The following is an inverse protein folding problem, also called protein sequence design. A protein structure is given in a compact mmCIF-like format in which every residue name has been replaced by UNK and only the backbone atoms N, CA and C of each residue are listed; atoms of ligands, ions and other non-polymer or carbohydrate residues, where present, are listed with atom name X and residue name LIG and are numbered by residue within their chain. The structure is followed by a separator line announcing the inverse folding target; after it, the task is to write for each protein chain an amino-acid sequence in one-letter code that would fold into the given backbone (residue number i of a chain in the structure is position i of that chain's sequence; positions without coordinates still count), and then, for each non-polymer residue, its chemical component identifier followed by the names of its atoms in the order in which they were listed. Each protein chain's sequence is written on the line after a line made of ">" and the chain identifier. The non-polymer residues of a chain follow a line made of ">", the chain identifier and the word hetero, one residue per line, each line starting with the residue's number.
data_IF_370352989257
#
_entry.id   IF_370352989257
#
_cell.length_a   1.000
_cell.length_b   1.000
_cell.length_c   1.000
_cell.angle_alpha   90.00
_cell.angle_beta   90.00
_cell.angle_gamma   90.00
#
_symmetry.space_group_name_H-M   'P 1'
#
loop_
_entity.id
_entity.type
_entity.pdbx_description
1 polymer ?
#
# COMPACT_ATOMS: atom_id res chain seq x y z
N UNK A 1 -20.95 33.10 4.46
CA UNK A 1 -20.00 33.08 3.85
C UNK A 1 -20.07 33.03 2.20
N UNK A 2 -18.81 33.64 1.77
CA UNK A 2 -19.38 33.58 0.23
C UNK A 2 -18.67 32.15 -0.23
N UNK A 3 -19.00 31.39 -1.30
CA UNK A 3 -18.66 30.60 -2.40
C UNK A 3 -17.62 30.71 -2.23
N UNK A 4 -16.83 29.13 -2.34
CA UNK A 4 -15.15 28.94 -2.57
C UNK A 4 -13.99 29.72 -1.24
N UNK A 5 -15.16 30.24 -0.65
CA UNK A 5 -14.02 30.78 0.89
C UNK A 5 -13.18 29.92 2.17
N UNK A 6 -12.21 29.62 1.60
CA UNK A 6 -11.53 28.84 2.94
C UNK A 6 -11.83 29.02 3.98
N UNK A 7 -12.04 27.66 4.60
CA UNK A 7 -12.57 27.73 6.26
C UNK A 7 -12.34 26.85 7.14
N UNK A 8 -11.79 27.07 8.80
CA UNK A 8 -11.43 25.93 9.39
C UNK A 8 -12.84 25.51 10.23
N UNK A 9 -13.09 24.43 10.25
CA UNK A 9 -13.48 23.71 11.36
C UNK A 9 -12.47 22.99 12.40
N UNK A 10 -12.93 23.23 13.76
CA UNK A 10 -12.24 22.41 14.53
C UNK A 10 -12.27 20.93 14.30
N UNK A 11 -13.32 20.30 14.30
CA UNK A 11 -12.89 19.05 13.92
C UNK A 11 -12.47 18.31 12.79
N UNK A 12 -13.04 19.09 11.69
CA UNK A 12 -12.91 18.23 10.30
C UNK A 12 -11.68 19.10 9.66
N UNK A 13 -11.02 20.09 10.28
CA UNK A 13 -9.84 20.59 9.69
C UNK A 13 -10.44 21.43 8.77
N UNK A 14 -9.21 21.51 7.58
CA UNK A 14 -9.80 22.38 6.52
C UNK A 14 -10.49 22.42 5.44
N UNK A 15 -11.48 23.11 5.50
CA UNK A 15 -12.12 23.08 3.94
C UNK A 15 -12.57 24.01 3.30
N UNK A 16 -13.45 24.13 2.01
CA UNK A 16 -13.87 25.32 0.94
C UNK A 16 -15.24 25.04 1.35
N UNK A 17 -15.90 26.51 1.45
CA UNK A 17 -17.06 26.51 1.08
C UNK A 17 -17.70 26.41 -0.48
N UNK A 18 -18.73 25.48 -0.75
CA UNK A 18 -19.28 25.25 -1.87
C UNK A 18 -20.99 25.65 -1.85
N UNK A 19 -21.33 25.80 -0.91
CA UNK A 19 -22.97 26.80 -0.69
C UNK A 19 -23.34 26.64 0.56
N UNK A 20 -23.95 27.90 1.21
CA UNK A 20 -24.83 28.38 2.29
C UNK A 20 -26.02 28.70 2.18
N UNK A 21 -26.98 28.18 3.03
CA UNK A 21 -28.53 27.95 2.49
C UNK A 21 -29.32 27.84 4.23
N UNK A 22 -29.36 28.52 4.67
CA UNK A 22 -30.33 29.48 6.18
C UNK A 22 -29.27 29.00 7.28
N UNK A 23 -28.16 29.35 6.97
CA UNK A 23 -27.35 29.20 8.21
C UNK A 23 -26.43 27.98 8.57
N UNK A 24 -26.74 27.26 7.60
CA UNK A 24 -25.92 26.07 7.34
C UNK A 24 -25.01 25.82 6.08
N UNK A 25 -23.83 26.06 6.36
CA UNK A 25 -22.38 25.58 5.57
C UNK A 25 -22.02 24.91 4.76
N UNK A 26 -22.63 24.28 3.41
CA UNK A 26 -22.11 22.85 3.10
C UNK A 26 -20.59 22.93 2.84
N UNK A 27 -19.58 22.18 3.29
CA UNK A 27 -17.62 22.58 3.27
C UNK A 27 -17.50 21.26 2.36
N UNK A 28 -16.19 21.12 1.61
CA UNK A 28 -15.74 20.37 1.04
C UNK A 28 -14.47 20.31 1.79
N UNK A 29 -14.15 18.93 2.81
CA UNK A 29 -13.21 19.53 3.71
C UNK A 29 -11.83 18.70 2.78
N UNK A 30 -10.81 19.40 2.96
CA UNK A 30 -9.49 18.66 2.50
C UNK A 30 -9.15 16.78 2.86
N UNK A 31 -10.16 16.43 3.25
CA UNK A 31 -10.19 14.74 3.45
C UNK A 31 -10.92 14.57 2.64
N UNK A 32 -11.40 15.18 1.65
CA UNK A 32 -12.64 14.34 0.26
C UNK A 32 -13.94 14.31 1.04
N UNK A 33 -14.17 14.51 1.99
CA UNK A 33 -15.52 14.64 2.55
C UNK A 33 -16.35 15.95 2.60
N UNK A 34 -17.39 16.00 1.98
CA UNK A 34 -18.67 17.17 1.89
C UNK A 34 -19.73 16.94 3.33
N UNK A 35 -19.29 17.75 3.90
CA UNK A 35 -20.36 17.69 5.12
C UNK A 35 -21.20 19.38 5.57
N UNK A 36 -22.33 18.78 5.99
CA UNK A 36 -23.06 20.36 6.13
C UNK A 36 -22.42 21.04 8.05
N UNK A 37 -22.26 21.89 8.01
CA UNK A 37 -22.15 22.45 9.28
C UNK A 37 -22.60 23.81 9.23
N UNK A 38 -22.60 24.12 11.03
CA UNK A 38 -23.19 25.51 11.20
C UNK A 38 -21.89 26.73 11.14
N UNK A 39 -22.45 27.37 10.72
CA UNK A 39 -21.21 29.32 10.18
C UNK A 39 -20.54 29.69 11.14
N UNK A 40 -21.53 28.95 12.99
CA UNK A 40 -20.59 29.67 14.15
C UNK A 40 -19.55 28.51 14.31
N UNK A 41 -19.81 27.12 13.71
CA UNK A 41 -18.50 26.07 13.87
C UNK A 41 -17.18 26.48 12.84
N UNK A 42 -17.44 27.71 12.05
CA UNK A 42 -16.65 27.69 10.94
C UNK A 42 -15.87 29.21 11.27
N UNK A 43 -14.21 28.84 10.98
CA UNK A 43 -13.45 30.14 11.24
C UNK A 43 -12.64 30.48 9.88
N UNK A 44 -13.17 31.58 9.15
CA UNK A 44 -12.97 31.91 8.15
C UNK A 44 -10.84 32.20 8.13
N UNK A 45 -10.46 31.74 6.98
CA UNK A 45 -8.73 31.44 6.71
C UNK A 45 -8.69 32.51 5.97
N UNK A 46 -8.14 33.33 6.03
CA UNK A 46 -7.37 34.51 5.63
C UNK A 46 -6.34 34.04 4.04
N UNK A 47 -6.81 34.91 3.07
CA UNK A 47 -5.91 34.62 2.13
C UNK A 47 -4.48 34.68 1.94
N UNK A 48 -3.64 34.58 0.83
CA UNK A 48 -2.66 34.92 0.65
C UNK A 48 -2.52 36.83 0.72
N UNK A 49 -3.70 36.99 -0.50
CA UNK A 49 -3.74 38.21 -1.00
C UNK A 49 -4.15 39.06 0.63
N UNK A 50 -4.91 38.93 0.95
CA UNK A 50 -5.50 39.36 2.49
C UNK A 50 -4.74 39.81 3.36
N UNK A 51 -3.99 38.53 3.47
CA UNK A 51 -2.70 38.39 4.43
C UNK A 51 -1.48 39.71 4.06
N UNK A 52 -1.30 39.91 2.97
CA UNK A 52 -0.65 40.62 2.37
C UNK A 52 -0.70 42.12 2.44
N UNK A 53 -1.80 42.71 2.51
CA UNK A 53 -2.84 43.47 2.42
C UNK A 53 -2.38 44.05 3.84
N UNK A 54 -2.63 43.39 5.26
CA UNK A 54 -3.02 43.44 6.46
C UNK A 54 -1.28 44.08 7.50
N UNK A 55 -1.94 45.30 8.04
CA UNK A 55 -0.91 45.89 8.16
C UNK A 55 0.05 45.03 9.40
N UNK A 56 -0.73 43.82 9.64
CA UNK A 56 -0.17 43.12 10.68
C UNK A 56 0.83 42.06 10.34
N UNK A 57 1.90 41.88 10.34
CA UNK A 57 3.20 41.07 9.49
C UNK A 57 3.11 39.76 10.55
N UNK A 58 2.94 38.41 10.06
CA UNK A 58 3.49 37.33 10.69
C UNK A 58 5.20 37.54 11.14
N UNK A 59 5.05 36.76 12.52
CA UNK A 59 7.24 36.56 12.93
C UNK A 59 7.54 36.31 12.11
N UNK A 60 8.72 36.16 11.67
CA UNK A 60 9.71 35.23 10.57
C UNK A 60 9.83 34.34 10.96
N UNK A 61 10.17 34.06 12.30
CA UNK A 61 10.33 32.57 12.86
C UNK A 61 8.96 32.18 12.27
N UNK A 62 8.08 32.20 12.48
CA UNK A 62 6.52 31.37 12.04
C UNK A 62 6.41 30.88 11.03
N UNK A 63 6.91 31.84 9.99
CA UNK A 63 6.77 32.11 8.76
C UNK A 63 8.05 30.99 8.10
N UNK A 64 9.13 31.24 8.60
CA UNK A 64 10.37 30.24 8.03
C UNK A 64 9.45 28.63 8.57
N UNK A 65 9.07 28.71 10.14
CA UNK A 65 8.89 26.92 10.57
C UNK A 65 7.34 27.03 9.93
N UNK A 66 6.26 27.78 8.94
CA UNK A 66 5.66 26.67 8.01
C UNK A 66 5.75 26.56 6.61
N UNK A 67 7.20 27.30 6.27
CA UNK A 67 7.61 26.79 4.83
C UNK A 67 8.39 25.60 5.02
N UNK A 68 9.24 25.50 6.17
CA UNK A 68 9.80 24.30 6.34
C UNK A 68 8.60 23.02 6.58
N UNK A 69 7.24 23.10 7.34
CA UNK A 69 6.62 22.68 7.48
C UNK A 69 5.92 21.96 6.09
N UNK A 70 6.12 22.81 5.06
CA UNK A 70 5.34 22.67 3.59
C UNK A 70 6.01 21.77 3.19
N UNK A 71 7.25 22.45 2.98
CA UNK A 71 8.57 21.11 2.56
C UNK A 71 8.83 20.51 2.44
N UNK A 72 8.12 19.54 4.12
CA UNK A 72 8.33 18.26 4.51
C UNK A 72 7.05 17.51 3.89
N UNK A 73 5.96 18.27 3.90
CA UNK A 73 4.41 18.04 3.45
C UNK A 73 4.83 17.71 2.31
N UNK A 74 5.11 18.57 1.34
CA UNK A 74 5.61 18.15 -0.14
C UNK A 74 6.33 17.30 -0.45
N UNK A 75 7.00 17.04 -0.01
CA UNK A 75 8.10 16.08 0.14
C UNK A 75 7.71 14.61 0.21
N UNK A 76 6.78 14.38 2.04
CA UNK A 76 5.94 13.45 2.20
C UNK A 76 5.11 13.45 1.28
N UNK A 77 4.25 13.98 0.46
CA UNK A 77 3.47 13.84 -0.58
C UNK A 77 3.82 13.26 -1.84
N UNK A 78 5.23 14.01 -2.28
CA UNK A 78 5.54 13.03 -3.68
C UNK A 78 6.50 11.93 -3.31
N UNK A 79 6.76 11.44 -1.98
CA UNK A 79 7.64 10.45 -2.07
C UNK A 79 6.26 9.21 -1.21
N UNK A 80 5.18 9.60 -0.34
CA UNK A 80 4.39 8.51 0.18
C UNK A 80 5.29 8.40 1.82
N UNK A 81 5.49 9.19 2.71
CA UNK A 81 5.83 9.76 4.30
C UNK A 81 6.98 8.35 4.33
N UNK A 82 8.31 9.04 4.22
CA UNK A 82 9.38 8.47 4.79
C UNK A 82 9.24 8.58 6.35
N UNK A 83 8.13 9.48 6.93
CA UNK A 83 8.72 9.52 8.79
C UNK A 83 8.55 8.56 9.31
N UNK A 84 8.23 7.28 9.15
CA UNK A 84 8.10 6.47 10.17
C UNK A 84 9.35 5.28 10.24
N UNK A 85 9.72 5.01 8.99
CA UNK A 85 10.93 3.81 9.00
C UNK A 85 12.11 4.13 9.48
N UNK A 86 12.31 3.00 10.34
CA UNK A 86 13.18 3.26 11.12
C UNK A 86 15.24 2.89 10.55
N UNK A 87 14.86 2.98 9.53
CA UNK A 87 15.78 2.54 8.39
C UNK A 87 16.09 4.06 7.76
N UNK A 88 17.64 3.60 7.17
CA UNK A 88 18.76 4.27 6.35
C UNK A 88 17.70 4.02 5.06
N UNK A 89 17.15 4.40 4.51
CA UNK A 89 17.01 4.40 2.83
C UNK A 89 17.90 4.52 2.10
N UNK A 90 18.20 3.85 1.04
CA UNK A 90 18.87 4.44 -0.07
C UNK A 90 17.93 4.38 -1.47
N UNK A 91 18.81 5.42 -2.47
CA UNK A 91 18.08 6.11 -2.97
C UNK A 91 17.64 5.22 -4.36
N UNK A 92 17.71 3.83 -4.80
CA UNK A 92 17.29 2.88 -5.78
C UNK A 92 16.31 2.16 -4.95
N UNK A 93 16.02 1.99 -3.57
CA UNK A 93 14.71 1.60 -2.96
C UNK A 93 14.09 2.71 -3.66
N UNK A 94 13.83 4.39 -2.80
CA UNK A 94 13.15 4.96 -3.09
C UNK A 94 12.33 4.89 -5.10
N UNK A 95 13.59 5.51 -6.24
CA UNK A 95 13.12 5.19 -6.86
C UNK A 95 12.28 3.60 -7.37
N UNK A 96 12.13 2.00 -6.90
CA UNK A 96 11.30 1.27 -7.00
C UNK A 96 9.98 1.63 -6.22
N UNK A 97 9.93 2.12 -5.49
CA UNK A 97 9.05 2.58 -4.19
C UNK A 97 8.18 4.00 -5.55
N UNK A 98 8.91 4.52 -5.71
CA UNK A 98 8.13 5.59 -6.65
C UNK A 98 7.58 5.35 -7.93
N UNK A 99 8.42 4.20 -8.39
CA UNK A 99 8.11 3.67 -9.78
C UNK A 99 6.51 2.98 -9.66
N UNK A 100 6.83 1.85 -8.61
CA UNK A 100 5.46 0.90 -7.97
C UNK A 100 4.04 2.01 -7.60
N UNK A 101 4.63 2.85 -7.12
CA UNK A 101 3.20 3.67 -6.40
C UNK A 101 2.56 4.77 -7.40
N UNK A 102 3.20 5.52 -8.54
CA UNK A 102 3.15 5.64 -9.69
C UNK A 102 2.06 5.20 -10.76
N UNK A 103 1.16 4.34 -10.32
CA UNK A 103 -0.40 4.11 -10.82
C UNK A 103 -0.43 2.79 -9.71
N UNK A 104 -2.54 2.90 -9.80
CA UNK A 104 -2.35 1.60 -8.80
C UNK A 104 -3.86 1.16 -9.97
N UNK A 105 -4.07 0.09 -9.51
CA UNK A 105 -3.14 -1.35 -9.29
C UNK A 105 -2.04 -1.46 -9.97
N UNK A 106 -0.99 -1.83 -9.50
CA UNK A 106 0.55 -2.51 -9.77
C UNK A 106 0.47 -3.60 -10.11
N UNK A 107 1.47 -4.11 -11.17
CA UNK A 107 1.94 -5.37 -11.55
C UNK A 107 3.36 -5.10 -11.70
N UNK A 108 4.23 -5.67 -11.05
CA UNK A 108 5.52 -5.50 -11.09
C UNK A 108 6.40 -6.93 -10.96
N UNK A 109 7.70 -6.36 -11.70
CA UNK A 109 8.47 -7.97 -11.05
C UNK A 109 9.85 -6.87 -10.93
N UNK A 110 10.10 -7.01 -9.99
CA UNK A 110 11.29 -6.32 -9.30
C UNK A 110 12.13 -7.32 -8.92
N UNK A 111 13.08 -7.25 -9.47
CA UNK A 111 14.66 -7.73 -9.93
C UNK A 111 15.72 -7.32 -9.47
N UNK A 112 15.80 -6.70 -8.54
CA UNK A 112 17.28 -6.53 -7.66
C UNK A 112 17.62 -7.22 -7.33
N UNK A 113 19.22 -7.16 -6.65
CA UNK A 113 19.97 -8.43 -6.31
C UNK A 113 20.10 -8.52 -5.04
N UNK A 114 20.63 -10.29 -4.90
CA UNK A 114 20.40 -10.70 -3.06
C UNK A 114 21.09 -9.49 -2.11
N UNK A 115 20.67 -9.32 -1.34
CA UNK A 115 20.84 -8.55 -0.34
C UNK A 115 20.34 -6.87 -0.78
N UNK A 116 20.40 -6.36 -1.49
CA UNK A 116 19.81 -5.03 -1.73
C UNK A 116 18.65 -4.51 -1.31
N UNK A 117 18.05 -5.34 -0.55
CA UNK A 117 16.31 -4.82 0.66
C UNK A 117 15.28 -5.10 0.32
N UNK A 118 15.03 -5.83 -0.78
CA UNK A 118 13.53 -6.03 -0.90
C UNK A 118 12.29 -6.00 -0.07
N UNK A 119 12.71 -6.56 1.15
CA UNK A 119 11.70 -6.48 2.02
C UNK A 119 11.81 -5.07 2.71
N UNK A 120 12.85 -4.29 2.47
CA UNK A 120 12.50 -2.62 3.18
C UNK A 120 11.86 -2.12 1.58
N UNK A 121 12.58 -2.41 0.30
CA UNK A 121 11.41 -2.03 -0.90
C UNK A 121 9.93 -2.20 -0.59
N UNK A 122 9.39 -3.88 -0.58
CA UNK A 122 8.07 -4.17 0.04
C UNK A 122 7.39 -3.08 1.02
N UNK A 123 7.93 -2.93 2.64
CA UNK A 123 7.77 -2.15 3.25
C UNK A 123 7.21 -0.77 3.03
N UNK A 124 8.27 -0.31 2.23
CA UNK A 124 8.37 0.95 1.70
C UNK A 124 7.10 1.37 0.62
N UNK A 125 6.52 0.05 -0.36
CA UNK A 125 5.46 0.21 -1.17
C UNK A 125 3.99 0.02 -0.65
N UNK A 126 4.04 -0.95 0.76
CA UNK A 126 3.20 -1.35 1.62
C UNK A 126 2.84 -0.33 2.58
N UNK A 127 3.91 0.93 3.38
CA UNK A 127 3.51 1.42 3.76
C UNK A 127 2.57 3.02 3.54
N UNK A 128 2.68 3.66 2.44
CA UNK A 128 1.84 4.72 1.70
C UNK A 128 0.32 4.12 1.57
N UNK A 129 0.26 2.66 0.67
CA UNK A 129 -0.90 1.63 0.19
C UNK A 129 -2.08 1.83 1.37
N UNK A 130 -1.64 0.85 2.67
CA UNK A 130 -2.02 0.67 3.84
C UNK A 130 -2.40 2.01 4.72
N UNK A 131 -1.70 3.04 4.50
CA UNK A 131 -2.13 4.24 4.99
C UNK A 131 -3.42 4.79 4.25
N UNK A 132 -2.92 5.04 3.07
CA UNK A 132 -4.32 5.64 2.31
C UNK A 132 -5.46 4.52 1.73
N UNK A 133 -5.63 3.41 2.52
CA UNK A 133 -6.46 2.29 2.66
C UNK A 133 -6.69 1.38 1.26
N UNK A 134 -5.46 1.72 0.46
CA UNK A 134 -5.53 1.43 -0.93
C UNK A 134 -5.24 -0.15 -0.98
N UNK A 135 -4.34 -0.81 0.11
CA UNK A 135 -4.11 -2.12 0.40
C UNK A 135 -5.15 -1.99 1.70
N UNK A 136 -5.92 -3.32 2.00
CA UNK A 136 -6.38 -3.76 2.99
C UNK A 136 -6.25 -4.99 2.93
N UNK A 137 -6.58 -6.02 1.76
CA UNK A 137 -5.92 -7.30 1.82
C UNK A 137 -5.13 -7.52 1.58
N UNK A 138 -3.99 -8.19 2.13
CA UNK A 138 -2.90 -7.96 1.29
C UNK A 138 -1.75 -9.55 1.53
N UNK A 139 -1.72 -10.72 0.98
CA UNK A 139 -1.21 -11.76 0.89
C UNK A 139 0.27 -11.47 0.41
N UNK A 140 1.09 -12.23 1.65
CA UNK A 140 2.87 -11.93 1.54
C UNK A 140 2.64 -13.81 0.55
N UNK A 141 3.42 -14.29 -0.13
CA UNK A 141 4.33 -15.67 -0.33
C UNK A 141 5.52 -15.61 -0.15
N UNK A 142 6.25 -16.63 0.52
CA UNK A 142 7.49 -16.59 0.70
C UNK A 142 7.75 -17.57 0.99
N UNK A 143 9.30 -18.08 0.31
CA UNK A 143 9.97 -19.55 0.76
C UNK A 143 9.66 -19.42 2.52
N UNK A 144 9.31 -20.20 2.57
CA UNK A 144 8.87 -21.00 4.26
C UNK A 144 10.08 -20.87 5.09
N UNK A 145 11.58 -20.32 4.68
CA UNK A 145 12.87 -20.14 6.15
C UNK A 145 12.79 -18.58 5.85
N UNK A 146 11.69 -18.10 5.18
CA UNK A 146 12.04 -16.57 5.51
C UNK A 146 10.14 -15.83 5.68
N UNK A 147 9.53 -16.86 5.79
CA UNK A 147 8.42 -16.48 6.36
C UNK A 147 8.33 -15.77 7.70
N UNK A 148 8.96 -16.44 8.67
CA UNK A 148 9.08 -15.63 9.94
C UNK A 148 9.88 -14.63 10.16
N UNK A 149 10.76 -14.21 9.48
CA UNK A 149 11.73 -12.75 9.02
C UNK A 149 10.71 -11.80 8.29
N UNK A 150 9.92 -12.16 7.45
CA UNK A 150 8.91 -11.03 6.62
C UNK A 150 7.77 -10.91 7.94
N UNK A 151 7.53 -11.50 8.90
CA UNK A 151 6.55 -11.07 9.60
C UNK A 151 7.35 -9.69 10.82
N UNK A 152 8.34 -10.47 10.93
CA UNK A 152 9.07 -9.11 12.20
C UNK A 152 9.74 -8.66 11.53
N UNK A 153 10.41 -8.25 10.14
CA UNK A 153 10.71 -7.05 9.66
C UNK A 153 9.46 -5.79 9.30
N UNK A 154 8.34 -6.58 8.69
CA UNK A 154 7.27 -6.31 8.43
C UNK A 154 6.83 -5.05 10.06
N UNK A 155 7.15 -6.04 11.26
CA UNK A 155 6.45 -5.25 12.34
C UNK A 155 7.56 -4.45 12.74
N UNK A 156 8.62 -4.67 12.84
CA UNK A 156 9.74 -4.20 13.45
C UNK A 156 10.31 -2.70 12.96
N UNK A 157 10.17 -2.55 11.61
CA UNK A 157 10.84 -1.34 10.75
C UNK A 157 9.52 -0.53 10.23
N UNK A 158 8.27 -1.49 9.91
CA UNK A 158 7.18 -0.29 9.39
C UNK A 158 6.24 -0.46 10.31
N UNK A 159 5.49 -1.22 11.42
CA UNK A 159 4.22 -1.21 12.20
C UNK A 159 3.19 -2.19 11.76
N UNK A 160 4.05 -2.69 10.67
CA UNK A 160 3.04 -3.79 9.98
C UNK A 160 2.18 -4.96 10.61
N UNK A 161 1.21 -5.74 11.12
CA UNK A 161 1.32 -6.72 11.20
C UNK A 161 0.35 -7.93 10.69
N UNK A 162 1.06 -8.53 10.07
CA UNK A 162 0.49 -9.77 9.21
C UNK A 162 0.65 -11.03 10.31
N UNK A 163 -0.63 -11.25 9.85
CA UNK A 163 -0.82 -12.88 10.39
C UNK A 163 0.44 -13.73 9.82
N UNK A 164 0.87 -14.83 10.35
CA UNK A 164 1.64 -16.09 9.89
C UNK A 164 0.87 -17.33 9.72
N UNK A 165 0.40 -18.08 8.37
CA UNK A 165 -0.63 -18.63 7.79
C UNK A 165 0.20 -19.98 8.46
N UNK A 166 -0.72 -20.72 8.99
CA UNK A 166 -0.20 -22.38 9.67
C UNK A 166 -1.38 -23.14 8.90
N UNK A 167 -0.86 -24.17 8.41
CA UNK A 167 -2.21 -25.14 8.06
C UNK A 167 -3.27 -25.27 9.34
N UNK A 168 -2.17 -25.71 10.09
CA UNK A 168 -3.45 -26.24 11.35
C UNK A 168 -4.30 -25.26 12.35
N UNK A 169 -4.44 -23.93 11.55
CA UNK A 169 -5.74 -23.03 11.99
C UNK A 169 -6.13 -22.62 10.56
N UNK A 170 -5.72 -23.84 9.47
CA UNK A 170 -6.70 -23.48 8.05
C UNK A 170 -7.32 -24.22 7.79
N UNK A 171 -8.98 -24.43 8.80
CA UNK A 171 -9.58 -25.67 8.90
C UNK A 171 -10.99 -25.26 7.84
N UNK A 172 -11.66 -26.67 7.44
CA UNK A 172 -12.65 -26.48 6.95
C UNK A 172 -13.93 -25.46 7.39
N UNK A 173 -14.11 -25.63 8.80
CA UNK A 173 -14.89 -24.35 9.63
C UNK A 173 -14.56 -23.16 9.85
N UNK A 174 -13.27 -23.28 10.26
CA UNK A 174 -12.53 -21.42 10.14
C UNK A 174 -12.18 -20.77 8.86
N UNK A 175 -13.11 -20.02 8.93
CA UNK A 175 -13.06 -18.61 7.60
C UNK A 175 -11.50 -17.82 7.98
N UNK A 176 -10.55 -18.50 7.90
CA UNK A 176 -9.18 -17.65 8.09
C UNK A 176 -8.74 -16.78 7.12
N UNK A 177 -8.98 -16.60 5.79
CA UNK A 177 -8.27 -16.28 4.78
C UNK A 177 -9.44 -14.77 4.38
N UNK A 178 -10.67 -14.77 5.22
CA UNK A 178 -11.28 -13.54 5.24
C UNK A 178 -11.57 -13.19 6.54
N UNK A 179 -10.89 -13.62 7.66
CA UNK A 179 -10.61 -13.20 9.52
C UNK A 179 -9.30 -12.40 8.85
N UNK A 180 -8.73 -12.56 8.42
CA UNK A 180 -7.12 -12.25 8.34
C UNK A 180 -6.72 -11.30 7.43
N UNK A 181 -6.76 -10.11 7.15
CA UNK A 181 -6.98 -9.14 5.65
C UNK A 181 -5.45 -8.85 5.59
N UNK A 182 -4.36 -9.38 6.54
CA UNK A 182 -3.04 -9.43 6.02
C UNK A 182 -2.23 -10.21 6.22
N UNK A 183 -1.75 -11.61 5.65
CA UNK A 183 -1.60 -12.56 5.87
C UNK A 183 0.22 -13.03 5.32
N UNK A 184 1.13 -13.28 6.20
CA UNK A 184 2.14 -14.09 5.25
C UNK A 184 2.22 -15.76 5.24
N UNK A 185 2.21 -16.21 3.93
CA UNK A 185 2.36 -17.78 4.17
C UNK A 185 3.37 -17.94 3.30
N UNK A 186 4.29 -19.89 3.43
CA UNK A 186 5.27 -19.89 2.65
C UNK A 186 4.30 -20.69 1.38
N UNK A 187 5.21 -20.48 0.30
CA UNK A 187 5.10 -21.07 -0.89
C UNK A 187 4.73 -22.27 -0.93
N UNK A 188 6.18 -23.35 -0.07
CA UNK A 188 5.50 -24.94 -0.35
C UNK A 188 4.51 -25.30 0.59
N UNK A 189 3.99 -24.36 1.50
CA UNK A 189 2.53 -25.03 2.27
C UNK A 189 1.79 -24.14 1.03
N UNK A 190 1.47 -23.66 0.50
CA UNK A 190 0.39 -23.03 -0.01
C UNK A 190 0.52 -23.86 -1.54
N UNK A 191 1.49 -24.65 -2.06
CA UNK A 191 1.60 -25.36 -3.39
C UNK A 191 0.91 -26.66 -3.29
N UNK A 192 0.83 -26.88 -2.02
CA UNK A 192 0.06 -28.11 -1.58
C UNK A 192 -1.34 -28.42 -1.37
N UNK A 193 -1.95 -28.82 -1.77
CA UNK A 193 -3.48 -28.94 -1.85
C UNK A 193 -3.80 -30.10 -1.14
N UNK A 194 -3.71 -29.26 -0.16
CA UNK A 194 -3.52 -30.78 1.42
C UNK A 194 -5.41 -30.60 1.90
N UNK A 195 -5.82 -31.24 2.60
CA UNK A 195 -7.18 -30.86 3.03
C UNK A 195 -8.10 -29.91 1.98
N UNK A 196 -8.46 -29.66 0.55
CA UNK A 196 -8.74 -28.80 0.02
C UNK A 196 -8.70 -27.01 0.41
N UNK A 197 -7.27 -26.96 0.78
CA UNK A 197 -6.52 -25.90 1.02
C UNK A 197 -6.79 -24.64 -0.30
N UNK A 198 -6.85 -25.30 -1.23
CA UNK A 198 -7.21 -24.53 -2.56
C UNK A 198 -8.24 -24.57 -2.64
N UNK A 199 -9.14 -25.06 -2.62
CA UNK A 199 -10.96 -24.34 -2.43
C UNK A 199 -10.86 -23.34 -1.35
N UNK A 200 -10.06 -23.57 -0.02
CA UNK A 200 -10.67 -22.29 0.92
C UNK A 200 -10.11 -21.39 0.20
N UNK A 201 -8.69 -21.36 -0.27
CA UNK A 201 -8.30 -19.52 -0.34
C UNK A 201 -8.77 -19.18 -2.33
N UNK A 202 -9.60 -19.66 -2.67
CA UNK A 202 -10.37 -20.14 -3.85
C UNK A 202 -11.80 -18.61 -3.36
N UNK A 203 -12.27 -19.35 -2.51
CA UNK A 203 -13.37 -18.41 -1.79
C UNK A 203 -13.27 -17.11 -0.86
N UNK A 204 -11.68 -17.23 -0.61
CA UNK A 204 -11.65 -15.91 -0.18
C UNK A 204 -12.10 -14.50 -0.90
N UNK A 205 -11.93 -13.83 -0.32
CA UNK A 205 -12.25 -12.25 -0.97
C UNK A 205 -11.13 -11.91 -1.62
N UNK A 206 -11.60 -11.27 -2.63
CA UNK A 206 -10.12 -10.68 -3.22
C UNK A 206 -8.70 -10.00 -2.95
N UNK A 207 -8.03 -10.03 -3.39
CA UNK A 207 -6.50 -9.66 -2.56
C UNK A 207 -6.18 -8.08 -3.17
N UNK A 208 -5.82 -7.40 -2.23
CA UNK A 208 -5.60 -5.82 -2.73
C UNK A 208 -4.15 -6.10 -3.80
N UNK A 209 -3.51 -6.68 -2.75
CA UNK A 209 -2.07 -6.99 -2.87
C UNK A 209 -1.75 -8.11 -2.67
N UNK A 210 -1.11 -9.03 -3.98
CA UNK A 210 -0.29 -10.14 -3.72
C UNK A 210 1.29 -9.49 -3.97
N UNK A 211 2.21 -10.24 -2.62
CA UNK A 211 3.67 -10.13 -2.70
C UNK A 211 3.98 -11.61 -3.23
N UNK A 212 5.17 -12.21 -3.99
CA UNK A 212 5.38 -13.25 -4.35
C UNK A 212 6.64 -12.55 -4.04
N UNK A 213 8.07 -13.43 -2.72
CA UNK A 213 9.25 -13.65 -2.96
C UNK A 213 9.87 -14.66 -3.45
N UNK A 214 10.75 -14.44 -3.99
CA UNK A 214 11.92 -14.98 -4.75
C UNK A 214 10.68 -15.88 -5.56
N UNK A 215 10.41 -14.87 -6.59
CA UNK A 215 9.25 -15.80 -7.32
C UNK A 215 10.44 -16.72 -8.59
N UNK A 216 11.31 -16.61 -8.51
CA UNK A 216 12.61 -17.60 -9.45
C UNK A 216 11.87 -18.96 -8.97
N UNK A 217 11.19 -19.23 -8.22
CA UNK A 217 10.42 -20.67 -7.62
C UNK A 217 9.17 -20.86 -8.48
N UNK A 218 8.58 -19.44 -8.88
CA UNK A 218 7.40 -20.09 -10.00
C UNK A 218 8.06 -20.25 -11.36
N UNK A 219 8.05 -21.21 -12.13
CA UNK A 219 8.23 -21.88 -13.17
C UNK A 219 7.12 -22.17 -13.74
N UNK A 220 7.20 -21.76 -14.92
CA UNK A 220 6.59 -22.71 -16.46
C UNK A 220 7.37 -22.88 -17.77
N UNK A 221 7.03 -24.60 -17.99
CA UNK A 221 8.07 -24.69 -19.24
C UNK A 221 7.07 -24.73 -20.36
N UNK A 222 7.92 -24.65 -21.62
CA UNK A 222 7.26 -24.56 -22.78
C UNK A 222 6.49 -25.68 -23.05
N UNK A 223 7.09 -26.92 -23.03
CA UNK A 223 6.61 -28.29 -23.06
C UNK A 223 4.66 -28.26 -21.62
N UNK A 224 4.26 -27.37 -21.37
CA UNK A 224 3.14 -27.00 -20.33
C UNK A 224 3.21 -27.05 -19.06
N UNK A 225 4.60 -28.08 -18.40
CA UNK A 225 4.75 -28.52 -17.15
C UNK A 225 4.82 -26.79 -16.46
N UNK A 226 4.03 -26.81 -15.33
CA UNK A 226 3.65 -25.73 -14.51
C UNK A 226 4.22 -25.90 -13.13
N UNK A 227 4.91 -25.72 -12.59
CA UNK A 227 4.89 -25.45 -10.66
C UNK A 227 4.14 -25.20 -10.46
N UNK A 228 3.55 -26.08 -9.29
CA UNK A 228 2.17 -26.08 -8.34
C UNK A 228 2.13 -24.61 -7.79
N UNK A 229 3.28 -24.04 -7.26
CA UNK A 229 2.89 -22.59 -6.87
C UNK A 229 2.37 -21.55 -8.05
N UNK A 230 3.28 -21.69 -9.56
CA UNK A 230 2.95 -20.58 -10.23
C UNK A 230 1.18 -21.43 -10.55
N UNK A 231 0.49 -22.40 -10.62
CA UNK A 231 -0.70 -22.76 -10.90
C UNK A 231 -1.82 -22.15 -9.75
N UNK A 232 -1.07 -22.09 -8.75
CA UNK A 232 -2.12 -21.40 -7.62
C UNK A 232 -2.18 -19.98 -8.06
N UNK A 233 -1.00 -19.15 -8.31
CA UNK A 233 -1.07 -17.85 -8.39
C UNK A 233 -1.85 -17.55 -9.48
N UNK A 234 -1.70 -18.54 -10.87
CA UNK A 234 -2.51 -17.91 -11.85
C UNK A 234 -3.90 -18.18 -11.96
N UNK A 235 -4.50 -19.37 -11.02
CA UNK A 235 -5.98 -19.87 -10.79
C UNK A 235 -6.32 -18.71 -10.04
N UNK A 236 -5.84 -18.26 -8.80
CA UNK A 236 -5.93 -16.91 -8.19
C UNK A 236 -6.55 -15.56 -9.19
N UNK A 237 -5.28 -15.44 -9.85
CA UNK A 237 -5.43 -14.24 -10.90
C UNK A 237 -6.73 -14.54 -11.94
N UNK A 238 -6.69 -15.75 -12.73
CA UNK A 238 -7.62 -16.10 -13.77
C UNK A 238 -9.28 -15.99 -12.62
N UNK A 239 -9.42 -16.56 -11.53
CA UNK A 239 -10.49 -15.98 -11.12
C UNK A 239 -10.80 -14.30 -10.24
N UNK A 240 -10.15 -13.55 -10.85
CA UNK A 240 -9.75 -11.90 -10.57
C UNK A 240 -9.81 -12.06 -8.77
N UNK A 241 -8.82 -12.77 -8.22
CA UNK A 241 -9.00 -12.62 -6.78
C UNK A 241 -7.49 -12.04 -6.36
N UNK A 242 -6.72 -11.08 -7.12
CA UNK A 242 -5.85 -10.45 -7.79
C UNK A 242 -5.88 -9.19 -8.42
N UNK A 243 -6.12 -8.18 -7.39
CA UNK A 243 -6.06 -6.71 -7.91
C UNK A 243 -4.29 -5.82 -7.81
N UNK A 244 -3.53 -5.83 -7.59
CA UNK A 244 -2.04 -5.92 -8.17
C UNK A 244 -1.41 -6.98 -7.11
N UNK A 245 -0.06 -7.22 -7.73
CA UNK A 245 0.59 -8.66 -8.25
C UNK A 245 1.76 -7.73 -8.02
N UNK A 246 3.24 -8.02 -7.44
CA UNK A 246 4.61 -8.12 -7.25
C UNK A 246 5.14 -9.01 -6.84
N UNK A 247 6.33 -9.55 -7.86
CA UNK A 247 7.25 -10.20 -7.58
C UNK A 247 8.83 -9.74 -7.47
N UNK A 248 9.29 -10.67 -6.17
CA UNK A 248 10.46 -9.80 -5.67
C UNK A 248 11.50 -10.95 -6.08
N UNK A 249 12.77 -10.89 -7.08
CA UNK A 249 13.40 -11.87 -7.50
C UNK A 249 14.68 -11.36 -7.09
N UNK A 250 16.17 -12.19 -6.87
CA UNK A 250 17.31 -12.07 -7.18
C UNK A 250 17.64 -12.78 -8.70
N UNK A 251 16.88 -13.10 -8.69
CA UNK A 251 17.32 -14.27 -10.51
C UNK A 251 16.43 -14.14 -11.37
N UNK A 252 15.74 -13.10 -11.85
CA UNK A 252 14.47 -13.62 -12.67
C UNK A 252 14.40 -14.09 -14.17
N UNK A 253 15.80 -14.67 -14.66
CA UNK A 253 16.32 -15.06 -16.12
C UNK A 253 17.14 -16.09 -15.76
N UNK A 254 16.85 -17.46 -15.49
CA UNK A 254 17.63 -18.38 -15.59
C UNK A 254 17.98 -19.25 -16.54
N UNK A 255 17.91 -18.47 -17.91
CA UNK A 255 18.32 -19.03 -18.99
C UNK A 255 17.17 -19.46 -19.82
N UNK A 256 15.89 -19.51 -19.67
CA UNK A 256 14.66 -19.66 -19.74
C UNK A 256 13.68 -19.17 -20.30
N UNK A 257 13.59 -18.87 -21.25
CA UNK A 257 12.72 -17.29 -21.96
C UNK A 257 11.66 -17.27 -21.55
N UNK A 258 11.10 -18.50 -21.67
CA UNK A 258 9.67 -19.42 -21.62
C UNK A 258 9.04 -19.04 -20.32
N UNK A 259 9.74 -19.09 -19.35
CA UNK A 259 9.79 -19.43 -17.63
C UNK A 259 9.55 -17.81 -17.25
N UNK A 260 10.51 -17.05 -17.56
CA UNK A 260 10.18 -15.33 -17.55
C UNK A 260 8.78 -14.50 -18.45
N UNK A 261 8.78 -15.04 -19.33
CA UNK A 261 7.64 -14.37 -19.84
C UNK A 261 6.55 -14.76 -19.56
N UNK A 262 6.25 -16.40 -18.58
CA UNK A 262 4.79 -16.51 -18.19
C UNK A 262 4.69 -15.95 -17.20
N UNK A 263 5.69 -15.62 -16.00
CA UNK A 263 5.55 -14.87 -14.88
C UNK A 263 5.28 -13.00 -15.45
N UNK A 264 5.83 -12.76 -16.49
CA UNK A 264 5.32 -11.29 -17.05
C UNK A 264 3.86 -11.40 -17.40
N UNK A 265 3.01 -12.72 -17.80
CA UNK A 265 1.62 -12.70 -18.55
C UNK A 265 0.87 -12.96 -17.26
N UNK A 266 1.38 -12.87 -15.88
CA UNK A 266 0.50 -13.31 -14.86
C UNK A 266 0.65 -11.71 -14.09
#
# INVERSE_FOLDING_TARGET
>A
MATHTRVRHGRHGLGTVIVEIDGVVTVEFDTGKILKVPEDELVSVESAEEALNNPTWASPLQVALRGLALLIRSTNEQWGVFSRSRIALLPHQLWVCHRVLSRWPSRWLIADDVGLGKTIEAGLILTPLLARGKVKRLLIVAPAGLVDQWCERLRDMFDIRAARYHPEVDRPRDDFWNIHSQVVASLETLRKDHDDRWARIKEAEPWDLVLVDEAHHLNAEETGSRTLGFRLIEELDRLDLIRGLLFFTGTPHRGKDYGFLSLLRL
#
